data_IF_901807428818
#
_entry.id   IF_901807428818
#
_cell.length_a   1.000
_cell.length_b   1.000
_cell.length_c   1.000
_cell.angle_alpha   90.00
_cell.angle_beta   90.00
_cell.angle_gamma   90.00
#
_symmetry.space_group_name_H-M   'P 1'
#
loop_
_entity.id
_entity.type
_entity.pdbx_description
1 polymer ?
#
# COMPACT_ATOMS: atom_id res chain seq x y z
N UNK A 1 26.92 80.76 43.17
CA UNK A 1 27.41 78.84 43.05
C UNK A 1 26.34 78.36 41.81
N UNK A 2 27.49 78.45 40.90
CA UNK A 2 27.33 77.82 39.50
C UNK A 2 27.62 76.20 39.49
N UNK A 3 26.62 75.04 39.80
CA UNK A 3 26.81 73.87 39.20
C UNK A 3 27.55 73.36 37.96
N UNK A 4 28.88 73.21 37.67
CA UNK A 4 29.35 72.84 36.54
C UNK A 4 29.14 71.19 36.57
N UNK A 5 28.44 70.70 35.73
CA UNK A 5 28.22 69.49 35.81
C UNK A 5 29.52 68.36 34.95
N UNK A 6 29.74 67.86 35.58
CA UNK A 6 31.22 66.82 34.55
C UNK A 6 30.81 66.56 33.25
N UNK A 7 31.77 67.39 32.34
CA UNK A 7 32.04 66.97 30.55
C UNK A 7 31.63 65.20 30.68
N UNK A 8 30.66 64.79 30.34
CA UNK A 8 31.33 63.47 29.68
C UNK A 8 31.71 63.47 28.01
N UNK A 9 32.96 62.36 28.28
CA UNK A 9 33.96 62.09 26.78
C UNK A 9 33.14 60.75 26.53
N UNK A 10 33.33 60.74 25.47
CA UNK A 10 33.86 59.98 24.42
C UNK A 10 35.13 58.91 24.18
N UNK A 11 36.02 58.33 24.67
CA UNK A 11 37.03 58.11 23.77
C UNK A 11 37.36 58.32 22.44
N UNK A 12 38.67 58.69 21.99
CA UNK A 12 38.88 59.04 20.73
C UNK A 12 38.97 57.90 19.99
N UNK A 13 39.02 57.69 18.63
CA UNK A 13 38.91 56.91 18.01
C UNK A 13 39.98 55.81 17.62
N UNK A 14 41.44 55.90 18.54
CA UNK A 14 42.63 55.04 18.79
C UNK A 14 42.13 54.05 17.86
N UNK A 15 42.52 53.01 16.76
CA UNK A 15 42.52 52.02 16.05
C UNK A 15 41.28 51.89 15.15
N UNK A 16 40.76 52.83 14.37
CA UNK A 16 40.06 52.61 13.89
C UNK A 16 40.39 52.48 12.46
N UNK A 17 41.76 52.90 12.20
CA UNK A 17 42.52 52.85 10.91
C UNK A 17 43.11 51.61 10.33
N UNK A 18 43.59 50.77 11.78
CA UNK A 18 43.69 49.14 11.74
C UNK A 18 42.54 48.51 11.02
N UNK A 19 41.32 48.61 11.33
CA UNK A 19 39.93 48.09 11.38
C UNK A 19 39.87 47.53 9.85
N UNK A 20 40.68 46.45 9.20
CA UNK A 20 39.69 45.99 7.89
C UNK A 20 38.63 45.36 8.32
N UNK A 21 37.09 45.99 8.16
CA UNK A 21 36.02 45.24 8.31
C UNK A 21 35.71 44.75 7.16
N UNK A 22 36.12 43.25 6.88
CA UNK A 22 34.84 42.28 6.42
C UNK A 22 33.93 41.88 7.14
N UNK A 23 32.52 42.40 5.85
CA UNK A 23 31.13 42.01 6.13
C UNK A 23 30.97 40.73 6.02
N UNK A 24 32.17 39.70 5.47
CA UNK A 24 31.68 38.21 4.73
C UNK A 24 32.20 37.54 5.96
N UNK A 25 32.59 38.03 6.75
CA UNK A 25 33.88 36.72 7.80
C UNK A 25 32.49 36.46 9.05
N UNK A 26 32.61 35.24 9.08
CA UNK A 26 31.77 34.58 10.09
C UNK A 26 31.64 34.84 11.60
N UNK A 27 32.91 35.61 12.15
CA UNK A 27 32.46 36.36 13.30
C UNK A 27 32.71 38.15 13.89
N UNK A 28 32.32 38.59 12.18
CA UNK A 28 31.31 39.84 12.34
C UNK A 28 30.55 40.72 13.30
N UNK A 29 29.17 39.36 13.97
CA UNK A 29 28.65 39.78 14.30
C UNK A 29 29.04 39.84 16.08
N UNK A 30 30.28 39.33 16.30
CA UNK A 30 30.85 39.30 17.26
C UNK A 30 31.60 40.54 17.67
N UNK A 31 32.51 40.78 16.81
CA UNK A 31 33.46 42.50 16.52
C UNK A 31 32.27 43.20 16.81
N UNK A 32 31.37 43.39 16.50
CA UNK A 32 29.92 44.71 16.06
C UNK A 32 29.69 44.51 17.62
N UNK A 33 29.50 43.98 18.48
CA UNK A 33 29.09 43.53 19.69
C UNK A 33 29.93 44.61 20.55
N UNK A 34 31.16 44.00 20.38
CA UNK A 34 32.17 44.23 21.42
C UNK A 34 32.80 45.91 21.26
N UNK A 35 31.83 46.33 19.92
CA UNK A 35 32.71 47.68 19.73
C UNK A 35 31.25 48.39 20.71
N UNK A 36 30.11 47.87 20.47
CA UNK A 36 28.82 48.48 21.11
C UNK A 36 29.12 48.40 22.53
N UNK A 37 29.56 47.78 22.96
CA UNK A 37 29.85 47.18 24.45
C UNK A 37 30.69 48.05 24.75
N UNK A 38 32.18 48.37 24.04
CA UNK A 38 32.97 49.26 24.80
C UNK A 38 32.61 50.70 24.51
N UNK A 39 31.82 50.98 23.50
CA UNK A 39 31.01 52.27 22.97
C UNK A 39 30.10 52.55 24.46
N UNK A 40 29.55 51.81 25.22
CA UNK A 40 28.39 52.10 26.18
C UNK A 40 29.25 52.26 27.75
N UNK A 41 29.96 51.98 27.81
CA UNK A 41 31.16 51.86 29.20
C UNK A 41 31.54 52.91 29.34
N UNK A 42 30.65 53.88 29.93
CA UNK A 42 31.25 55.41 30.69
C UNK A 42 32.24 54.87 31.75
N UNK A 43 33.67 55.29 31.24
CA UNK A 43 34.68 55.42 32.45
C UNK A 43 34.83 57.28 32.73
N UNK A 44 34.62 57.12 34.33
CA UNK A 44 34.51 57.85 35.34
C UNK A 44 35.76 58.53 35.73
N UNK A 45 36.11 59.36 35.78
CA UNK A 45 37.67 59.98 36.14
C UNK A 45 37.52 60.64 37.28
N UNK A 46 38.81 60.24 38.43
CA UNK A 46 38.83 60.92 39.72
C UNK A 46 39.40 62.34 39.58
N UNK A 47 38.45 63.19 40.19
CA UNK A 47 39.23 64.78 39.95
C UNK A 47 40.28 64.97 40.95
N UNK A 48 41.19 65.45 39.89
CA UNK A 48 42.28 65.78 40.83
C UNK A 48 42.35 67.62 40.45
N UNK A 49 42.11 68.30 41.77
CA UNK A 49 42.20 69.82 42.06
C UNK A 49 42.83 70.60 41.19
N UNK A 50 41.93 70.89 40.44
CA UNK A 50 42.23 72.17 39.38
C UNK A 50 41.83 73.39 39.78
N UNK A 51 42.92 73.95 40.86
CA UNK A 51 42.51 75.32 40.96
C UNK A 51 41.97 76.21 40.35
N UNK A 52 41.39 77.08 40.10
CA UNK A 52 40.47 78.39 39.06
C UNK A 52 41.77 79.33 38.94
N UNK A 53 42.80 78.83 37.69
CA UNK A 53 43.35 80.24 37.45
C UNK A 53 42.44 81.25 37.42
N UNK A 54 42.42 82.53 37.84
CA UNK A 54 42.27 84.05 38.48
C UNK A 54 43.33 84.69 38.47
N UNK A 55 43.95 85.34 37.76
CA UNK A 55 45.25 86.04 37.68
C UNK A 55 45.06 87.18 38.32
N UNK A 56 45.86 87.79 38.99
CA UNK A 56 45.93 88.53 40.44
C UNK A 56 45.93 90.08 39.63
N UNK A 57 45.91 90.35 38.46
CA UNK A 57 46.08 91.76 37.49
C UNK A 57 44.60 92.38 37.23
N UNK A 58 43.62 91.33 36.92
CA UNK A 58 42.43 91.79 36.81
C UNK A 58 42.01 92.22 38.03
N UNK A 59 42.24 92.87 39.16
CA UNK A 59 41.90 92.71 40.69
C UNK A 59 42.54 94.27 40.68
N UNK A 60 44.08 94.17 40.39
CA UNK A 60 44.80 95.82 40.45
C UNK A 60 44.53 96.74 39.63
N UNK A 61 43.75 95.98 38.20
CA UNK A 61 43.29 97.21 37.28
C UNK A 61 42.03 97.75 37.79
N UNK A 62 41.02 97.19 38.64
CA UNK A 62 40.18 97.57 38.70
C UNK A 62 39.92 98.63 40.09
N UNK A 63 41.26 98.65 40.99
CA UNK A 63 41.72 99.15 42.17
C UNK A 63 41.82 100.81 41.42
N UNK A 64 42.29 101.23 40.56
CA UNK A 64 43.21 102.03 40.07
C UNK A 64 42.28 103.42 38.91
N UNK A 65 40.50 103.32 39.78
CA UNK A 65 40.09 104.41 38.91
C UNK A 65 39.47 105.27 40.65
N UNK A 66 40.33 106.31 41.00
CA UNK A 66 40.20 107.48 41.45
C UNK A 66 39.59 108.23 40.53
N UNK A 67 38.49 109.28 41.27
CA UNK A 67 37.35 110.24 41.26
C UNK A 67 38.36 111.14 40.35
N UNK A 68 38.07 111.66 39.07
CA UNK A 68 38.70 113.53 38.40
C UNK A 68 37.42 114.06 39.39
N UNK A 69 37.51 114.61 39.50
CA UNK A 69 36.38 115.58 40.45
C UNK A 69 37.07 117.11 40.18
N UNK A 70 36.99 118.04 38.84
CA UNK A 70 37.78 119.35 38.85
C UNK A 70 36.55 120.24 39.96
N UNK A 71 37.36 121.09 41.01
CA UNK A 71 37.12 121.62 42.03
C UNK A 71 35.86 122.58 42.07
N UNK A 72 35.03 123.14 42.51
CA UNK A 72 34.58 124.38 42.86
C UNK A 72 34.86 125.34 43.55
N UNK A 73 35.31 126.46 43.25
CA UNK A 73 35.59 127.75 44.40
C UNK A 73 33.94 128.48 44.39
N UNK A 74 33.59 128.81 45.80
CA UNK A 74 33.40 129.83 46.48
C UNK A 74 33.54 130.96 46.73
N UNK A 75 32.94 132.39 46.54
CA UNK A 75 32.69 133.56 47.83
C UNK A 75 32.99 134.97 47.08
N UNK A 76 31.75 136.11 46.97
CA UNK A 76 31.62 137.20 47.19
C UNK A 76 32.69 138.26 46.70
N UNK A 77 31.92 138.87 45.86
CA UNK A 77 31.02 140.36 46.16
C UNK A 77 30.63 141.31 45.09
N UNK A 78 29.30 141.76 45.66
CA UNK A 78 28.41 142.58 45.00
C UNK A 78 29.14 143.64 43.51
N UNK A 79 27.99 143.20 42.43
CA UNK A 79 27.29 144.89 41.61
C UNK A 79 26.71 143.55 40.49
N UNK A 80 25.92 144.46 40.19
CA UNK A 80 24.66 143.54 39.03
C UNK A 80 25.18 143.73 37.61
N UNK A 81 24.94 142.91 37.09
CA UNK A 81 25.17 142.63 35.10
C UNK A 81 24.47 142.01 34.87
N UNK A 82 22.62 142.42 35.17
CA UNK A 82 21.80 142.72 33.99
C UNK A 82 22.35 143.51 32.55
N UNK A 83 22.41 143.12 31.26
CA UNK A 83 23.11 143.51 30.34
C UNK A 83 24.43 143.36 30.34
N UNK A 84 24.69 141.94 29.53
CA UNK A 84 24.83 141.76 27.99
C UNK A 84 25.04 140.29 28.19
N UNK A 85 24.84 140.16 26.82
CA UNK A 85 25.07 139.18 25.97
C UNK A 85 23.66 138.37 26.02
N UNK A 86 22.72 138.49 24.67
CA UNK A 86 21.69 137.75 24.37
C UNK A 86 22.17 137.58 22.86
N UNK A 87 22.22 136.05 22.77
CA UNK A 87 22.55 135.73 21.22
C UNK A 87 23.88 135.73 20.34
N UNK A 88 23.88 134.29 20.84
CA UNK A 88 25.05 133.55 20.09
C UNK A 88 25.10 132.32 20.59
N UNK A 89 24.68 131.19 19.46
CA UNK A 89 24.82 129.86 20.12
C UNK A 89 26.65 129.53 20.44
N UNK A 90 26.59 128.57 21.32
CA UNK A 90 28.08 128.35 21.71
C UNK A 90 28.08 127.20 21.07
N UNK A 91 29.77 126.65 20.49
CA UNK A 91 29.93 125.20 20.17
C UNK A 91 29.35 123.90 20.94
N UNK A 92 28.92 124.23 22.04
CA UNK A 92 28.75 122.74 22.87
C UNK A 92 27.07 122.87 22.26
N UNK A 93 26.49 123.85 21.58
CA UNK A 93 25.04 123.69 21.14
C UNK A 93 24.99 122.85 20.02
N UNK A 94 26.32 123.12 19.36
CA UNK A 94 26.54 122.58 17.78
C UNK A 94 26.23 121.31 18.06
N UNK A 95 27.17 120.75 18.95
CA UNK A 95 27.84 119.42 19.23
C UNK A 95 26.53 118.88 19.81
N UNK A 96 25.49 119.05 20.80
CA UNK A 96 24.64 119.13 21.07
C UNK A 96 23.37 118.69 20.05
N UNK A 97 23.01 119.64 19.29
CA UNK A 97 22.34 119.37 18.29
C UNK A 97 22.35 118.70 16.98
N UNK A 98 23.80 117.71 16.71
CA UNK A 98 24.77 117.17 15.92
C UNK A 98 24.39 115.79 16.55
N UNK A 99 24.74 115.93 17.59
CA UNK A 99 24.46 114.41 18.90
C UNK A 99 23.35 113.81 18.66
N UNK A 100 21.98 114.80 19.03
CA UNK A 100 21.01 114.69 18.66
C UNK A 100 20.31 114.45 17.31
N UNK A 101 20.67 114.74 16.00
CA UNK A 101 20.00 114.46 14.82
C UNK A 101 20.80 112.87 14.74
N UNK A 102 22.40 112.10 15.31
CA UNK A 102 22.54 110.83 15.05
C UNK A 102 22.15 110.23 15.91
N UNK A 103 21.49 110.77 16.79
CA UNK A 103 20.74 109.86 17.70
C UNK A 103 19.55 109.30 17.38
N UNK A 104 18.64 110.09 16.53
CA UNK A 104 17.83 110.37 15.79
C UNK A 104 17.85 109.30 14.91
N UNK A 105 18.82 109.52 13.72
CA UNK A 105 18.97 108.49 12.55
C UNK A 105 19.40 106.86 12.88
N UNK A 106 20.45 107.36 14.52
CA UNK A 106 20.17 105.35 15.12
C UNK A 106 18.86 105.25 15.20
N UNK A 107 18.78 105.60 15.69
CA UNK A 107 16.76 105.40 16.32
C UNK A 107 16.00 105.02 15.05
N UNK A 108 15.97 105.60 14.12
CA UNK A 108 15.36 105.31 13.03
C UNK A 108 16.05 103.79 12.59
N UNK A 109 17.03 103.64 12.11
CA UNK A 109 17.56 102.40 11.79
C UNK A 109 18.04 101.35 12.75
N UNK A 110 17.48 101.43 14.13
CA UNK A 110 17.08 100.35 14.95
C UNK A 110 15.59 100.07 14.89
N UNK A 111 14.82 101.08 14.55
CA UNK A 111 13.39 100.68 14.04
C UNK A 111 13.70 100.12 13.04
N UNK A 112 14.20 100.02 11.97
CA UNK A 112 13.95 99.33 10.80
C UNK A 112 14.37 98.37 10.64
N UNK A 113 16.03 97.72 11.47
CA UNK A 113 16.25 96.44 12.12
C UNK A 113 15.29 95.45 12.70
N UNK A 114 14.58 96.25 13.79
CA UNK A 114 13.71 95.65 14.01
C UNK A 114 12.48 94.97 13.32
N UNK A 115 11.83 95.72 12.11
CA UNK A 115 10.92 95.67 11.42
C UNK A 115 11.48 94.17 10.21
N UNK A 116 12.76 94.35 10.44
CA UNK A 116 13.29 93.69 8.99
C UNK A 116 13.70 92.00 9.90
N UNK A 117 13.89 92.13 10.88
CA UNK A 117 13.72 91.14 11.94
C UNK A 117 12.40 90.39 12.46
N UNK A 118 11.64 91.23 12.67
CA UNK A 118 9.96 90.56 12.47
C UNK A 118 9.79 90.43 11.25
N UNK A 119 9.99 91.07 9.84
CA UNK A 119 9.78 90.21 8.82
C UNK A 119 10.41 88.73 8.68
N UNK A 120 11.66 88.78 8.87
CA UNK A 120 12.52 87.26 8.48
C UNK A 120 11.79 86.55 9.51
N UNK A 121 11.67 86.72 10.46
CA UNK A 121 10.98 85.61 11.71
C UNK A 121 9.72 85.40 11.27
N UNK A 122 8.81 86.11 10.76
CA UNK A 122 7.53 85.63 10.24
C UNK A 122 7.84 84.44 8.83
N UNK A 123 8.91 85.02 7.99
CA UNK A 123 9.47 84.18 7.17
C UNK A 123 10.05 82.34 7.48
N UNK A 124 10.80 82.96 8.70
CA UNK A 124 11.15 81.56 8.66
C UNK A 124 9.93 80.70 9.66
N UNK A 125 9.01 81.26 10.25
CA UNK A 125 7.86 80.64 10.78
C UNK A 125 7.03 79.98 9.79
N UNK A 126 6.35 80.49 8.44
CA UNK A 126 6.38 80.33 7.30
C UNK A 126 6.86 79.10 6.93
N UNK A 127 8.12 79.39 6.15
CA UNK A 127 8.71 78.26 6.12
C UNK A 127 8.89 76.67 6.89
N UNK A 128 9.28 77.13 8.18
CA UNK A 128 9.16 75.86 9.25
C UNK A 128 7.53 75.46 8.81
N UNK A 129 6.45 75.77 8.80
CA UNK A 129 5.04 75.34 8.58
C UNK A 129 5.00 74.47 7.35
N UNK A 130 5.04 75.27 6.36
CA UNK A 130 5.39 74.29 4.70
C UNK A 130 6.21 73.33 4.79
N UNK A 131 7.16 73.25 5.34
CA UNK A 131 7.70 72.09 5.59
C UNK A 131 7.67 70.80 6.40
N UNK A 132 6.80 71.20 7.54
CA UNK A 132 6.46 70.35 8.44
C UNK A 132 4.89 69.58 7.23
N UNK A 133 4.06 70.73 6.52
CA UNK A 133 3.06 70.05 5.74
C UNK A 133 3.37 69.43 4.56
N UNK A 134 5.15 69.41 4.06
CA UNK A 134 5.36 68.63 2.93
C UNK A 134 5.92 67.04 4.18
N UNK A 135 6.37 67.47 4.91
CA UNK A 135 6.97 66.01 5.52
C UNK A 135 5.31 65.19 6.24
N UNK A 136 4.56 65.85 6.23
CA UNK A 136 3.45 65.15 6.56
C UNK A 136 2.47 64.81 5.78
N UNK A 137 2.56 65.27 4.49
CA UNK A 137 2.63 64.50 3.19
C UNK A 137 3.15 63.42 2.63
N UNK A 138 4.40 63.42 2.75
CA UNK A 138 5.55 62.88 2.28
C UNK A 138 5.29 61.19 3.60
N UNK A 139 5.29 61.77 4.58
CA UNK A 139 5.31 60.41 5.49
C UNK A 139 4.13 59.28 4.96
N UNK A 140 2.32 60.50 4.82
CA UNK A 140 1.23 59.68 4.04
C UNK A 140 1.50 59.03 2.77
N UNK A 141 1.98 59.51 1.85
CA UNK A 141 2.09 58.87 0.58
C UNK A 141 3.38 57.68 0.42
N UNK A 142 4.13 57.67 1.57
CA UNK A 142 4.79 56.90 1.91
C UNK A 142 4.26 55.65 2.42
N UNK A 143 3.47 55.78 3.78
CA UNK A 143 2.39 54.84 4.01
C UNK A 143 1.31 54.19 3.17
N UNK A 144 1.05 54.80 2.25
CA UNK A 144 0.06 54.55 1.11
C UNK A 144 0.54 53.54 -0.12
N UNK A 145 2.02 54.02 -0.02
CA UNK A 145 2.48 53.04 -1.34
C UNK A 145 3.01 51.89 -0.43
N UNK A 146 3.60 51.48 1.16
CA UNK A 146 3.60 50.37 1.05
C UNK A 146 2.01 49.76 1.47
N UNK A 147 1.28 50.24 1.45
CA UNK A 147 -0.04 49.41 1.67
C UNK A 147 0.14 49.14 0.19
N UNK A 148 -0.21 49.92 -0.36
CA UNK A 148 -0.72 49.37 -1.82
C UNK A 148 0.75 48.09 -2.58
N UNK A 149 1.58 48.29 -1.99
CA UNK A 149 2.92 46.88 -2.28
C UNK A 149 2.23 45.91 -1.21
N UNK A 150 1.71 45.74 -0.30
CA UNK A 150 1.15 44.30 0.62
C UNK A 150 -0.04 43.93 -0.29
N UNK A 151 -0.86 45.17 -1.19
CA UNK A 151 -1.96 44.54 -2.00
C UNK A 151 -1.81 44.09 -3.62
N UNK A 152 -0.28 44.94 -3.58
CA UNK A 152 -0.10 43.82 -5.13
C UNK A 152 0.47 42.46 -4.79
N UNK A 153 0.96 42.44 -3.44
CA UNK A 153 1.33 41.09 -3.30
C UNK A 153 0.28 39.99 -2.88
N UNK A 154 -0.57 40.35 -2.07
CA UNK A 154 -1.42 39.82 -2.08
C UNK A 154 -2.83 39.38 -3.76
N UNK A 155 -2.74 40.20 -4.35
CA UNK A 155 -3.21 40.39 -5.77
C UNK A 155 -2.73 39.18 -6.31
N UNK A 156 -1.02 39.42 -6.53
CA UNK A 156 -0.49 38.18 -6.81
C UNK A 156 -0.67 36.71 -6.70
N UNK A 157 -0.94 36.65 -5.09
CA UNK A 157 -0.82 35.36 -4.44
C UNK A 157 -2.41 34.80 -5.09
N UNK A 158 -3.56 35.98 -5.16
CA UNK A 158 -4.51 35.37 -5.31
C UNK A 158 -4.75 35.04 -7.05
N UNK A 159 -4.15 35.41 -7.94
CA UNK A 159 -4.20 35.02 -8.98
C UNK A 159 -3.41 33.79 -9.09
N UNK A 160 -1.89 33.88 -8.79
CA UNK A 160 -1.63 32.12 -8.38
C UNK A 160 -3.09 31.27 -8.05
N UNK A 161 -3.66 30.88 -7.01
CA UNK A 161 -4.59 30.66 -6.82
C UNK A 161 -5.77 29.90 -7.41
N UNK A 162 -6.35 31.12 -8.38
CA UNK A 162 -6.96 30.98 -9.14
C UNK A 162 -6.67 30.24 -10.39
N UNK A 163 -5.33 30.27 -10.89
CA UNK A 163 -4.87 29.52 -11.50
C UNK A 163 -4.64 27.98 -11.07
N UNK A 164 -4.10 27.75 -9.83
CA UNK A 164 -4.04 26.73 -9.60
C UNK A 164 -5.88 25.78 -9.38
N UNK A 165 -6.93 26.53 -8.86
CA UNK A 165 -8.40 26.04 -9.32
C UNK A 165 -8.88 25.73 -10.37
N UNK A 166 -8.46 26.62 -11.47
CA UNK A 166 -8.92 26.18 -12.84
C UNK A 166 -8.02 25.16 -13.16
N UNK A 167 -6.65 25.02 -12.57
CA UNK A 167 -6.18 24.04 -13.35
C UNK A 167 -6.90 22.31 -12.62
N UNK A 168 -6.99 22.28 -11.53
CA UNK A 168 -7.75 21.29 -10.46
C UNK A 168 -9.24 20.93 -11.01
N UNK A 169 -9.78 22.23 -11.78
CA UNK A 169 -10.97 22.03 -12.30
C UNK A 169 -10.83 21.27 -13.51
N UNK A 170 -9.72 21.49 -14.64
CA UNK A 170 -9.74 20.97 -15.97
C UNK A 170 -9.38 19.23 -15.77
N UNK A 171 -8.31 18.89 -14.23
CA UNK A 171 -8.36 17.84 -13.79
C UNK A 171 -9.38 16.78 -13.50
N UNK A 172 -10.28 17.78 -13.08
CA UNK A 172 -11.27 17.02 -12.15
C UNK A 172 -12.43 16.33 -13.45
N UNK A 173 -12.78 17.28 -14.41
CA UNK A 173 -13.16 17.13 -15.86
C UNK A 173 -12.68 15.81 -16.25
N UNK A 174 -11.44 15.82 -16.89
CA UNK A 174 -10.32 14.97 -17.57
C UNK A 174 -10.87 13.35 -16.72
N UNK A 175 -10.63 13.50 -15.36
CA UNK A 175 -11.10 12.72 -14.41
C UNK A 175 -12.49 11.78 -14.41
N UNK A 176 -13.45 13.02 -14.37
CA UNK A 176 -15.03 12.50 -14.85
C UNK A 176 -15.24 11.93 -16.43
N UNK A 177 -14.71 12.29 -16.97
CA UNK A 177 -14.57 11.87 -18.73
C UNK A 177 -14.11 10.31 -18.60
N UNK A 178 -12.94 10.36 -18.30
CA UNK A 178 -12.06 9.10 -17.85
C UNK A 178 -12.90 8.15 -17.26
N UNK A 179 -13.58 8.15 -16.37
CA UNK A 179 -14.62 7.65 -15.17
C UNK A 179 -16.23 7.28 -16.40
N UNK A 180 -16.64 7.94 -16.76
CA UNK A 180 -17.49 7.35 -17.94
C UNK A 180 -16.95 7.02 -19.00
N UNK A 181 -16.05 6.74 -19.89
CA UNK A 181 -14.90 6.25 -20.85
C UNK A 181 -14.73 4.42 -19.88
N UNK A 182 -14.83 4.29 -18.61
CA UNK A 182 -13.89 3.41 -18.15
C UNK A 182 -15.48 2.21 -17.68
N UNK A 183 -16.49 3.63 -17.27
CA UNK A 183 -17.78 2.53 -16.91
C UNK A 183 -18.58 2.19 -18.08
N UNK A 184 -18.51 2.83 -19.60
CA UNK A 184 -18.71 2.12 -20.58
C UNK A 184 -18.20 0.85 -21.20
N UNK A 185 -16.68 1.02 -20.75
CA UNK A 185 -15.55 -0.19 -21.56
C UNK A 185 -16.51 -1.56 -20.41
N UNK A 186 -16.71 -1.14 -19.18
CA UNK A 186 -16.58 -1.49 -18.46
C UNK A 186 -18.21 -2.76 -18.47
N UNK A 187 -19.57 -1.91 -19.38
CA UNK A 187 -20.58 -2.76 -19.63
C UNK A 187 -20.68 -3.44 -20.69
N UNK A 188 -19.43 -2.79 -21.48
CA UNK A 188 -18.96 -3.63 -23.26
C UNK A 188 -18.67 -5.03 -22.42
N UNK A 189 -17.59 -4.88 -21.77
CA UNK A 189 -17.08 -6.65 -20.74
C UNK A 189 -17.95 -6.99 -20.27
N UNK A 190 -18.94 -6.81 -19.72
CA UNK A 190 -19.97 -7.59 -19.22
C UNK A 190 -20.91 -7.97 -19.92
N UNK A 191 -21.21 -7.12 -20.96
CA UNK A 191 -22.27 -7.69 -22.03
C UNK A 191 -21.29 -9.13 -22.46
N UNK A 192 -19.77 -9.04 -22.88
CA UNK A 192 -19.23 -9.85 -23.46
C UNK A 192 -19.09 -11.48 -22.29
N UNK A 193 -19.41 -11.29 -21.43
CA UNK A 193 -18.79 -12.34 -20.34
C UNK A 193 -20.30 -12.82 -20.32
N UNK A 194 -21.83 -12.34 -20.60
CA UNK A 194 -22.74 -12.80 -20.36
C UNK A 194 -22.97 -13.49 -21.75
N UNK A 195 -22.36 -13.00 -23.05
CA UNK A 195 -22.35 -13.91 -24.51
C UNK A 195 -21.23 -15.16 -24.48
N UNK A 196 -20.18 -14.86 -23.74
CA UNK A 196 -19.28 -16.09 -23.19
C UNK A 196 -19.92 -17.15 -22.62
N UNK A 197 -20.90 -16.87 -21.46
CA UNK A 197 -21.72 -17.60 -21.02
C UNK A 197 -22.35 -18.48 -21.06
N UNK A 198 -23.17 -17.96 -21.78
CA UNK A 198 -24.12 -18.45 -22.84
C UNK A 198 -23.57 -19.54 -23.71
N UNK A 199 -22.77 -19.09 -24.45
CA UNK A 199 -21.89 -20.11 -25.87
C UNK A 199 -21.33 -21.27 -24.56
N UNK A 200 -20.79 -21.24 -23.45
CA UNK A 200 -20.35 -22.21 -22.85
C UNK A 200 -21.38 -22.91 -22.62
N UNK A 201 -22.72 -22.82 -21.78
CA UNK A 201 -23.57 -23.20 -21.21
C UNK A 201 -24.09 -24.19 -22.38
N UNK A 202 -24.28 -23.47 -23.97
CA UNK A 202 -24.44 -24.21 -25.30
C UNK A 202 -23.68 -25.53 -25.65
N UNK A 203 -22.45 -25.60 -25.14
CA UNK A 203 -21.08 -26.10 -25.90
C UNK A 203 -21.54 -27.17 -24.36
N UNK A 204 -22.01 -27.08 -23.25
CA UNK A 204 -21.50 -28.20 -22.30
C UNK A 204 -22.93 -28.80 -22.60
N UNK A 205 -23.92 -28.47 -23.05
CA UNK A 205 -25.49 -28.83 -23.25
C UNK A 205 -25.22 -29.62 -24.39
N UNK A 206 -24.20 -29.73 -25.79
CA UNK A 206 -23.97 -29.93 -26.32
C UNK A 206 -23.14 -31.62 -26.82
N UNK A 207 -22.16 -31.22 -25.98
CA UNK A 207 -21.36 -32.35 -25.46
C UNK A 207 -21.78 -33.20 -24.44
N UNK A 208 -22.99 -33.18 -23.64
CA UNK A 208 -23.64 -33.43 -22.63
C UNK A 208 -24.58 -34.75 -23.11
N UNK A 209 -25.44 -33.82 -24.64
CA UNK A 209 -25.87 -35.13 -25.46
C UNK A 209 -25.50 -35.84 -26.10
N UNK A 210 -24.37 -34.86 -26.89
CA UNK A 210 -23.39 -36.42 -27.52
C UNK A 210 -22.76 -37.53 -26.59
N UNK A 211 -22.39 -37.02 -26.24
CA UNK A 211 -22.08 -38.42 -24.71
C UNK A 211 -22.85 -39.14 -24.53
N UNK A 212 -24.38 -38.71 -24.02
CA UNK A 212 -25.64 -39.55 -23.87
C UNK A 212 -26.23 -40.19 -24.77
N UNK A 213 -25.62 -39.94 -26.18
CA UNK A 213 -26.26 -40.24 -27.32
C UNK A 213 -25.33 -41.85 -27.85
N UNK A 214 -24.05 -41.22 -27.48
CA UNK A 214 -22.81 -42.42 -27.83
C UNK A 214 -23.17 -43.71 -26.57
N UNK A 215 -23.75 -43.05 -25.27
CA UNK A 215 -23.87 -44.34 -24.67
C UNK A 215 -25.17 -45.04 -25.02
N UNK A 216 -26.18 -44.51 -25.50
CA UNK A 216 -27.30 -44.96 -25.95
C UNK A 216 -27.37 -45.80 -26.77
N UNK A 217 -26.68 -45.39 -27.76
CA UNK A 217 -26.29 -46.52 -29.00
C UNK A 217 -24.82 -47.54 -28.50
N UNK A 218 -24.26 -47.17 -27.55
CA UNK A 218 -23.68 -48.57 -26.68
C UNK A 218 -24.61 -49.67 -26.38
N UNK A 219 -25.57 -49.21 -25.20
CA UNK A 219 -26.72 -49.74 -24.42
C UNK A 219 -27.44 -50.95 -25.83
N UNK A 220 -27.52 -50.53 -26.74
CA UNK A 220 -28.64 -50.57 -28.01
C UNK A 220 -27.79 -51.49 -28.48
N UNK A 221 -26.72 -51.59 -29.09
CA UNK A 221 -25.23 -52.51 -29.43
C UNK A 221 -25.48 -53.51 -28.14
N UNK A 222 -25.22 -53.35 -26.88
CA UNK A 222 -25.31 -54.48 -25.68
C UNK A 222 -26.32 -55.41 -25.86
N UNK A 223 -27.53 -54.43 -26.00
CA UNK A 223 -28.42 -54.95 -25.57
C UNK A 223 -28.77 -56.21 -27.28
N UNK A 224 -29.04 -55.83 -28.07
CA UNK A 224 -28.29 -57.02 -29.37
C UNK A 224 -27.84 -58.15 -29.12
N UNK A 225 -26.50 -58.03 -28.61
CA UNK A 225 -25.79 -59.05 -27.93
C UNK A 225 -26.54 -59.66 -26.66
N UNK A 226 -27.37 -59.23 -26.39
CA UNK A 226 -27.67 -60.07 -25.05
C UNK A 226 -28.75 -60.93 -25.79
N UNK A 227 -30.07 -60.62 -26.27
CA UNK A 227 -30.55 -60.81 -27.10
C UNK A 227 -30.23 -62.14 -27.97
N UNK A 228 -28.81 -62.21 -28.70
CA UNK A 228 -28.26 -63.04 -29.46
C UNK A 228 -27.96 -64.12 -28.74
N UNK A 229 -27.06 -63.89 -27.00
CA UNK A 229 -26.82 -64.78 -25.98
C UNK A 229 -28.18 -65.37 -25.76
N UNK A 230 -28.83 -64.99 -25.83
CA UNK A 230 -30.13 -65.58 -25.32
C UNK A 230 -30.93 -66.50 -26.10
N UNK A 231 -31.09 -66.32 -27.33
CA UNK A 231 -31.47 -67.35 -28.40
C UNK A 231 -30.63 -68.19 -28.17
N UNK A 232 -29.15 -68.13 -28.08
CA UNK A 232 -28.25 -69.34 -28.23
C UNK A 232 -28.41 -70.43 -26.83
N UNK A 233 -28.40 -69.82 -25.88
CA UNK A 233 -29.06 -70.45 -24.31
C UNK A 233 -30.31 -70.75 -24.53
N UNK A 234 -31.07 -70.64 -24.80
CA UNK A 234 -32.32 -71.50 -25.49
C UNK A 234 -32.58 -72.76 -26.63
N UNK A 235 -31.45 -71.91 -27.76
CA UNK A 235 -31.22 -73.27 -28.24
C UNK A 235 -29.70 -74.85 -27.64
N UNK A 236 -29.00 -74.32 -26.81
CA UNK A 236 -28.07 -75.46 -26.10
C UNK A 236 -29.10 -75.98 -24.93
N UNK A 237 -30.67 -75.17 -24.31
CA UNK A 237 -31.41 -76.08 -23.67
C UNK A 237 -31.95 -76.55 -24.07
N UNK A 238 -32.92 -76.51 -25.38
CA UNK A 238 -33.46 -77.52 -25.83
C UNK A 238 -32.55 -79.00 -26.52
N UNK A 239 -31.73 -78.55 -27.24
CA UNK A 239 -30.56 -79.50 -27.23
C UNK A 239 -30.06 -80.52 -25.89
N UNK A 240 -29.90 -79.75 -24.73
CA UNK A 240 -29.79 -80.82 -23.34
C UNK A 240 -30.91 -81.38 -23.07
N UNK A 241 -32.49 -80.97 -23.08
CA UNK A 241 -33.57 -81.13 -23.25
C UNK A 241 -33.60 -82.65 -23.85
N UNK A 242 -33.44 -82.74 -24.96
CA UNK A 242 -33.41 -83.77 -26.08
C UNK A 242 -32.38 -84.52 -25.85
N UNK A 243 -31.47 -84.78 -25.40
CA UNK A 243 -30.09 -85.89 -25.22
C UNK A 243 -30.55 -86.35 -23.64
N UNK A 244 -31.09 -85.48 -22.26
CA UNK A 244 -31.39 -85.90 -21.85
C UNK A 244 -32.55 -87.41 -21.61
N UNK A 245 -33.76 -86.96 -22.63
CA UNK A 245 -34.67 -87.70 -22.87
C UNK A 245 -34.29 -88.59 -23.81
N UNK A 246 -33.07 -88.91 -24.75
CA UNK A 246 -32.55 -89.51 -25.35
C UNK A 246 -31.17 -90.64 -24.33
N UNK A 247 -30.98 -90.33 -23.10
CA UNK A 247 -30.36 -90.99 -22.21
C UNK A 247 -31.15 -91.42 -21.47
N UNK A 248 -32.62 -91.23 -21.18
CA UNK A 248 -33.20 -92.32 -20.37
C UNK A 248 -33.88 -93.56 -20.98
N UNK A 249 -33.99 -93.01 -22.47
CA UNK A 249 -34.32 -94.68 -23.24
C UNK A 249 -32.98 -95.19 -23.32
N UNK A 250 -31.53 -94.96 -23.52
CA UNK A 250 -30.78 -95.55 -23.57
C UNK A 250 -30.52 -96.28 -22.08
N UNK A 251 -30.87 -95.89 -21.32
CA UNK A 251 -30.49 -96.90 -19.76
C UNK A 251 -31.63 -97.51 -19.60
N UNK A 252 -33.00 -97.49 -19.93
CA UNK A 252 -34.02 -98.98 -20.09
C UNK A 252 -33.64 -99.49 -20.78
N UNK A 253 -32.68 -99.65 -22.47
CA UNK A 253 -32.44 -100.22 -22.98
C UNK A 253 -31.49 -100.94 -22.66
N UNK A 254 -30.48 -100.51 -21.84
CA UNK A 254 -29.27 -101.37 -21.10
C UNK A 254 -29.98 -101.77 -19.77
N UNK A 255 -30.97 -101.55 -19.23
CA UNK A 255 -31.46 -102.12 -18.28
C UNK A 255 -32.07 -103.16 -18.36
N UNK A 256 -32.93 -103.60 -19.70
CA UNK A 256 -33.60 -104.72 -20.39
C UNK A 256 -32.44 -105.08 -20.96
N UNK A 257 -31.59 -104.81 -21.81
CA UNK A 257 -30.71 -106.29 -22.26
C UNK A 257 -29.54 -106.93 -20.93
N UNK A 258 -29.74 -105.98 -19.70
CA UNK A 258 -28.84 -106.65 -18.71
C UNK A 258 -29.74 -107.84 -18.10
N UNK A 259 -30.95 -107.91 -18.08
CA UNK A 259 -32.47 -108.18 -17.53
C UNK A 259 -32.30 -109.84 -17.79
N UNK A 260 -32.15 -109.71 -19.75
CA UNK A 260 -31.96 -110.89 -20.38
C UNK A 260 -31.15 -111.74 -20.43
N UNK A 261 -29.17 -110.87 -20.43
CA UNK A 261 -28.59 -111.49 -20.01
C UNK A 261 -28.80 -112.56 -18.41
N UNK A 262 -29.20 -111.72 -17.90
CA UNK A 262 -29.23 -112.16 -16.24
C UNK A 262 -30.57 -113.88 -16.75
N UNK A 263 -31.29 -113.47 -17.22
CA UNK A 263 -32.22 -114.34 -17.31
C UNK A 263 -31.76 -115.67 -18.22
N UNK A 264 -30.50 -115.49 -19.00
CA UNK A 264 -30.08 -116.41 -19.95
C UNK A 264 -29.33 -117.05 -19.02
N UNK A 265 -27.92 -116.61 -18.29
CA UNK A 265 -27.66 -116.91 -17.56
C UNK A 265 -27.85 -117.66 -15.99
N UNK A 266 -29.30 -117.55 -15.71
CA UNK A 266 -29.74 -118.21 -14.86
C UNK A 266 -30.34 -119.64 -15.61
N UNK A 267 -30.98 -119.50 -16.66
CA UNK A 267 -31.21 -120.63 -17.73
C UNK A 267 -29.63 -121.70 -17.45
N UNK A 268 -28.90 -120.99 -18.16
CA UNK A 268 -27.82 -121.61 -18.15
C UNK A 268 -26.96 -122.40 -17.21
N UNK A 269 -27.26 -121.72 -16.00
CA UNK A 269 -26.19 -121.77 -14.86
C UNK A 269 -27.24 -123.17 -14.38
N UNK A 270 -28.80 -123.22 -14.54
CA UNK A 270 -29.61 -124.18 -13.94
C UNK A 270 -29.23 -125.51 -15.47
N UNK A 271 -29.28 -125.45 -16.24
CA UNK A 271 -29.34 -126.60 -17.20
C UNK A 271 -27.82 -126.76 -16.82
N UNK A 272 -26.45 -126.38 -16.67
CA UNK A 272 -25.32 -126.88 -15.94
C UNK A 272 -25.54 -127.85 -14.87
N UNK A 273 -26.66 -126.96 -14.00
CA UNK A 273 -26.81 -127.86 -12.57
C UNK A 273 -27.58 -129.06 -12.92
N UNK A 274 -28.47 -129.32 -13.95
CA UNK A 274 -29.13 -130.33 -14.43
C UNK A 274 -28.26 -131.34 -14.82
N UNK A 275 -27.29 -130.81 -15.64
CA UNK A 275 -25.93 -131.80 -16.66
C UNK A 275 -25.14 -132.40 -15.82
N UNK A 276 -24.91 -131.86 -14.72
CA UNK A 276 -23.90 -132.06 -13.71
C UNK A 276 -24.89 -133.16 -12.49
N UNK A 277 -26.00 -133.16 -12.18
CA UNK A 277 -26.92 -134.21 -11.56
C UNK A 277 -26.70 -135.41 -12.22
N UNK A 278 -27.26 -135.04 -13.49
CA UNK A 278 -27.39 -136.99 -14.40
C UNK A 278 -25.74 -137.17 -14.51
N UNK A 279 -24.82 -135.89 -14.84
CA UNK A 279 -23.62 -136.63 -14.88
C UNK A 279 -23.33 -137.69 -13.51
N UNK A 280 -23.53 -137.14 -11.81
CA UNK A 280 -23.85 -137.86 -10.65
C UNK A 280 -24.05 -139.41 -10.94
N UNK A 281 -25.27 -138.83 -11.29
CA UNK A 281 -26.19 -140.41 -11.19
C UNK A 281 -25.67 -141.22 -12.66
N UNK A 282 -25.24 -140.99 -13.50
CA UNK A 282 -24.75 -141.75 -14.53
C UNK A 282 -23.18 -142.33 -13.92
N UNK A 283 -22.38 -141.79 -13.21
CA UNK A 283 -20.94 -141.89 -12.27
C UNK A 283 -21.04 -143.09 -11.39
N UNK A 284 -22.63 -142.74 -10.61
CA UNK A 284 -23.10 -143.91 -9.51
C UNK A 284 -23.12 -144.78 -10.32
N UNK A 285 -23.90 -145.13 -11.30
CA UNK A 285 -24.27 -146.34 -12.05
C UNK A 285 -23.21 -146.72 -12.51
N UNK A 286 -22.47 -146.51 -12.93
CA UNK A 286 -21.34 -146.68 -13.98
C UNK A 286 -19.88 -147.54 -12.50
N UNK A 287 -20.14 -147.33 -11.03
CA UNK A 287 -19.11 -147.91 -10.21
C UNK A 287 -20.41 -148.96 -10.00
N UNK A 288 -21.62 -149.12 -9.70
CA UNK A 288 -22.37 -149.86 -9.31
C UNK A 288 -22.38 -150.83 -10.61
N UNK A 289 -22.13 -150.64 -12.13
CA UNK A 289 -22.22 -151.37 -12.87
C UNK A 289 -20.72 -152.47 -12.76
N UNK A 290 -19.75 -151.42 -12.40
CA UNK A 290 -18.30 -152.04 -12.77
C UNK A 290 -18.11 -153.58 -11.05
N UNK A 291 -19.19 -153.13 -10.17
CA UNK A 291 -19.37 -154.24 -9.24
C UNK A 291 -20.54 -155.17 -9.14
N UNK A 292 -21.26 -155.32 -10.27
CA UNK A 292 -22.31 -155.75 -10.92
C UNK A 292 -21.36 -157.15 -12.15
N UNK A 293 -20.61 -156.33 -12.86
CA UNK A 293 -19.99 -156.95 -13.76
C UNK A 293 -19.18 -158.14 -13.04
N UNK A 294 -18.55 -157.80 -12.02
CA UNK A 294 -17.33 -158.69 -11.27
C UNK A 294 -18.66 -160.37 -10.60
N UNK A 295 -19.44 -160.12 -10.60
CA UNK A 295 -20.53 -160.98 -9.87
C UNK A 295 -21.17 -161.87 -11.28
N UNK A 296 -21.12 -161.57 -12.27
CA UNK A 296 -22.35 -161.64 -13.59
C UNK A 296 -21.45 -162.35 -14.56
N UNK A 297 -19.99 -162.42 -14.67
CA UNK A 297 -19.21 -163.51 -15.73
C UNK A 297 -19.96 -164.72 -15.70
N UNK A 298 -20.91 -164.84 -15.70
CA UNK A 298 -21.21 -166.71 -16.25
C UNK A 298 -21.84 -166.77 -17.58
N UNK A 299 -21.21 -168.03 -18.34
CA UNK A 299 -21.22 -167.98 -19.52
C UNK A 299 -22.70 -168.67 -20.39
N UNK A 300 -24.00 -168.14 -19.68
CA UNK A 300 -25.20 -168.17 -20.05
C UNK A 300 -25.85 -166.87 -20.96
N UNK A 301 -26.20 -167.19 -22.36
CA UNK A 301 -26.93 -166.24 -22.99
C UNK A 301 -27.10 -165.21 -22.31
N UNK A 302 -28.11 -165.23 -21.38
CA UNK A 302 -28.30 -163.75 -20.94
C UNK A 302 -27.70 -162.86 -19.53
N UNK A 303 -26.48 -163.61 -19.35
CA UNK A 303 -24.84 -163.02 -18.91
C UNK A 303 -24.34 -162.23 -20.04
N UNK A 304 -24.34 -163.14 -20.67
CA UNK A 304 -23.45 -162.20 -22.08
C UNK A 304 -23.92 -160.86 -22.56
N UNK A 305 -25.43 -160.78 -22.86
CA UNK A 305 -26.41 -159.45 -23.05
C UNK A 305 -26.36 -158.86 -21.77
N UNK A 306 -26.41 -158.57 -20.72
CA UNK A 306 -26.22 -158.20 -19.54
C UNK A 306 -24.98 -157.67 -19.02
N UNK A 307 -23.70 -158.26 -18.98
CA UNK A 307 -22.50 -158.01 -19.49
C UNK A 307 -21.93 -156.89 -20.46
N UNK A 308 -22.44 -156.73 -21.60
CA UNK A 308 -22.68 -156.28 -22.89
C UNK A 308 -23.51 -154.75 -22.04
N UNK A 309 -24.97 -154.63 -21.73
CA UNK A 309 -25.12 -153.30 -20.98
C UNK A 309 -24.79 -152.98 -20.01
N UNK A 310 -23.98 -153.60 -19.01
CA UNK A 310 -22.84 -152.95 -17.77
C UNK A 310 -21.90 -152.20 -18.19
N UNK A 311 -21.16 -152.62 -19.15
CA UNK A 311 -19.87 -152.27 -20.28
C UNK A 311 -20.19 -150.85 -21.08
N UNK A 312 -21.37 -150.86 -21.12
CA UNK A 312 -21.77 -149.98 -21.91
C UNK A 312 -22.60 -148.62 -21.11
N UNK A 313 -22.67 -148.67 -19.17
CA UNK A 313 -23.23 -147.84 -18.89
C UNK A 313 -21.47 -147.52 -18.30
N UNK A 314 -20.88 -148.52 -18.11
CA UNK A 314 -19.31 -147.83 -18.20
C UNK A 314 -18.49 -146.60 -19.18
N UNK A 315 -18.64 -146.87 -19.73
CA UNK A 315 -18.32 -146.01 -20.99
C UNK A 315 -19.01 -144.33 -21.13
N UNK A 316 -20.38 -144.71 -20.87
CA UNK A 316 -20.77 -143.65 -20.78
C UNK A 316 -20.66 -142.49 -19.30
N UNK A 317 -20.39 -143.56 -18.33
CA UNK A 317 -19.97 -142.56 -16.40
C UNK A 317 -18.21 -142.07 -17.42
N UNK A 318 -17.53 -142.61 -17.88
CA UNK A 318 -16.62 -142.49 -18.16
C UNK A 318 -16.56 -141.28 -18.80
N UNK A 319 -17.55 -140.75 -20.38
CA UNK A 319 -17.95 -139.59 -20.70
C UNK A 319 -18.16 -138.38 -19.60
N UNK A 320 -19.12 -138.91 -18.89
CA UNK A 320 -19.91 -137.97 -17.68
C UNK A 320 -18.90 -137.47 -16.89
N UNK A 321 -17.86 -137.67 -16.64
CA UNK A 321 -16.38 -137.57 -16.05
C UNK A 321 -16.39 -135.94 -16.41
N UNK A 322 -16.45 -135.71 -17.80
CA UNK A 322 -15.68 -134.37 -18.21
C UNK A 322 -16.74 -133.17 -18.05
N UNK A 323 -18.13 -133.66 -17.12
CA UNK A 323 -19.22 -132.63 -17.30
C UNK A 323 -19.53 -132.44 -15.63
N UNK A 324 -18.24 -133.01 -14.68
CA UNK A 324 -18.63 -132.64 -13.36
C UNK A 324 -17.53 -131.35 -13.44
#
# INVERSE_FOLDING_TARGET
MRQYQSRQFIPATYGLAQCEFSYKDDNYKKKVREISDAWTQTRKMKRLAIRPMITPEYDRWRAKRVNDNIPRPTQGNARPVEEQLQVIPSELEIIKQDFERRSRELGKKIEQLKEEKMRLGLDADLHKFEAEKLKKGKNKAEEDLDSLKTDYKKLRIADQWEKKFQDAREREDALKKSLLESQSEKEKLRAKVVELERSLLLHRSRNSVVELKASQNKIKEMRGKIEELETALQDSKIRCEILEAGNGHWKEQLHRSQEQIRNRDYLMGEAVAQIREAADHLQTLAVRADMLSLMYESGSKRGQSLAWLLRKIKDLGIRARSYM
#
